data_IF_038765721083
#
_entry.id   IF_038765721083
#
_cell.length_a   1.000
_cell.length_b   1.000
_cell.length_c   1.000
_cell.angle_alpha   90.00
_cell.angle_beta   90.00
_cell.angle_gamma   90.00
#
_symmetry.space_group_name_H-M   'P 1'
#
loop_
_entity.id
_entity.type
_entity.pdbx_description
1 polymer ?
#
# COMPACT_ATOMS: atom_id res chain seq x y z
N UNK A 1 -19.46 11.42 10.33
CA UNK A 1 -20.52 10.69 9.87
C UNK A 1 -19.67 9.19 9.34
N UNK A 2 -19.39 8.05 9.72
CA UNK A 2 -19.28 6.82 9.17
C UNK A 2 -19.79 6.49 7.56
N UNK A 3 -19.32 6.06 6.65
CA UNK A 3 -20.28 5.76 5.80
C UNK A 3 -19.58 3.81 5.47
N UNK A 4 -20.61 2.95 5.62
CA UNK A 4 -20.43 2.01 5.35
C UNK A 4 -20.68 1.15 3.89
N UNK A 5 -19.70 0.36 3.22
CA UNK A 5 -20.60 0.07 2.39
C UNK A 5 -19.55 -1.41 2.31
N UNK A 6 -21.05 -1.98 2.10
CA UNK A 6 -20.51 -3.57 1.95
C UNK A 6 -20.42 -3.99 0.82
N UNK A 7 -20.15 -5.09 0.65
CA UNK A 7 -19.53 -6.18 -0.48
C UNK A 7 -19.53 -7.18 -0.66
N UNK A 8 -19.89 -8.17 -0.87
CA UNK A 8 -19.46 -9.36 -1.46
C UNK A 8 -18.19 -10.62 -1.96
N UNK A 9 -17.17 -8.89 -2.48
CA UNK A 9 -15.95 -8.84 -2.57
C UNK A 9 -15.04 -10.17 -1.95
N UNK A 10 -14.36 -11.10 -2.54
CA UNK A 10 -13.59 -11.97 -1.52
C UNK A 10 -12.02 -11.96 -2.03
N UNK A 11 -10.66 -11.70 -1.24
CA UNK A 11 -10.08 -11.70 -1.62
C UNK A 11 -9.23 -9.83 -1.34
N UNK A 12 -7.83 -9.68 -0.51
CA UNK A 12 -7.50 -8.33 -1.01
C UNK A 12 -7.52 -7.57 -1.79
N UNK A 13 -6.74 -8.34 -3.14
CA UNK A 13 -6.87 -7.61 -4.58
C UNK A 13 -7.35 -7.23 -4.79
N UNK A 14 -8.33 -7.90 -4.63
CA UNK A 14 -10.43 -8.12 -5.43
C UNK A 14 -10.87 -6.78 -4.86
N UNK A 15 -10.77 -6.64 -3.34
CA UNK A 15 -11.69 -5.61 -2.49
C UNK A 15 -10.33 -3.94 -2.74
N UNK A 16 -9.33 -4.18 -3.51
CA UNK A 16 -8.80 -2.91 -3.78
C UNK A 16 -9.15 -2.91 -5.08
N UNK A 17 -9.74 -3.60 -6.29
CA UNK A 17 -10.66 -3.19 -7.26
C UNK A 17 -12.02 -2.92 -6.95
N UNK A 18 -12.07 -3.59 -6.08
CA UNK A 18 -13.57 -2.77 -5.49
C UNK A 18 -13.68 -0.95 -5.28
N UNK A 19 -12.38 -0.71 -4.23
CA UNK A 19 -12.49 0.27 -3.84
C UNK A 19 -11.61 1.42 -5.01
N UNK A 20 -10.87 1.03 -6.21
CA UNK A 20 -10.71 1.48 -7.09
C UNK A 20 -12.10 2.08 -8.12
N UNK A 21 -12.73 1.04 -7.93
CA UNK A 21 -14.05 0.93 -8.95
C UNK A 21 -15.02 2.04 -8.34
N UNK A 22 -14.68 1.81 -7.19
CA UNK A 22 -16.24 3.28 -6.32
C UNK A 22 -16.08 4.45 -6.15
N UNK A 23 -14.69 4.67 -6.13
CA UNK A 23 -13.80 6.48 -6.16
C UNK A 23 -13.92 6.74 -7.09
N UNK A 24 -13.62 7.72 -7.60
CA UNK A 24 -13.53 9.09 -9.52
C UNK A 24 -11.63 8.50 -9.66
N UNK A 25 -12.05 8.40 -11.06
CA UNK A 25 -10.25 9.19 -11.22
C UNK A 25 -9.09 9.87 -10.42
N UNK A 26 -8.66 9.92 -10.24
CA UNK A 26 -7.91 11.03 -9.95
C UNK A 26 -7.67 11.75 -8.37
N UNK A 27 -8.85 11.23 -7.65
CA UNK A 27 -9.39 11.25 -6.15
C UNK A 27 -8.37 10.39 -5.01
N UNK A 28 -8.15 11.23 -4.24
CA UNK A 28 -7.00 10.98 -3.38
C UNK A 28 -7.76 9.93 -1.94
N UNK A 29 -7.23 9.18 -2.16
CA UNK A 29 -7.56 8.15 -0.77
C UNK A 29 -6.52 7.52 0.06
N UNK A 30 -6.78 7.45 0.92
CA UNK A 30 -5.94 6.73 1.93
C UNK A 30 -6.21 5.48 2.42
N UNK A 31 -5.57 4.09 1.91
CA UNK A 31 -5.93 2.85 2.49
C UNK A 31 -5.48 2.93 3.98
N UNK A 32 -6.25 2.44 4.77
CA UNK A 32 -5.43 1.77 6.32
C UNK A 32 -6.19 0.64 6.37
N UNK A 33 -5.50 -0.42 6.90
CA UNK A 33 -5.57 -1.75 7.58
C UNK A 33 -6.09 -1.96 8.80
N UNK A 34 -7.23 -2.60 9.23
CA UNK A 34 -7.94 -2.31 10.19
C UNK A 34 -7.34 -2.65 11.84
N UNK A 35 -6.04 -3.55 11.46
CA UNK A 35 -5.32 -3.69 12.76
C UNK A 35 -4.22 -2.51 12.97
N UNK A 36 -3.65 -1.54 12.02
CA UNK A 36 -2.97 -0.17 12.20
C UNK A 36 -3.26 0.40 13.55
N UNK A 37 -2.55 0.13 14.41
CA UNK A 37 -1.87 0.83 16.26
C UNK A 37 -1.95 2.36 15.82
N UNK A 38 -0.58 2.48 15.11
CA UNK A 38 -0.25 3.66 15.16
C UNK A 38 0.80 4.19 14.26
N UNK A 39 1.05 5.09 13.43
CA UNK A 39 2.35 5.34 12.70
C UNK A 39 3.08 6.16 13.52
N UNK A 40 4.40 6.30 13.28
CA UNK A 40 5.68 6.28 14.28
C UNK A 40 6.68 7.12 12.64
N UNK A 41 7.46 8.07 13.51
CA UNK A 41 8.22 8.43 12.61
C UNK A 41 9.83 7.89 13.08
N UNK A 42 10.74 8.08 11.97
CA UNK A 42 11.89 7.69 11.92
C UNK A 42 12.75 8.01 13.53
N UNK A 43 12.44 8.55 14.51
CA UNK A 43 12.88 8.93 16.01
C UNK A 43 11.74 8.16 16.83
N UNK A 44 10.88 7.34 16.62
CA UNK A 44 9.83 6.52 17.24
C UNK A 44 8.82 7.16 17.90
N UNK A 45 8.73 8.30 17.14
CA UNK A 45 7.58 9.22 18.19
C UNK A 45 6.44 9.29 17.19
N UNK A 46 5.04 8.38 18.59
CA UNK A 46 4.04 8.72 17.66
C UNK A 46 3.63 9.66 16.39
N UNK A 47 2.97 9.50 15.16
CA UNK A 47 2.60 10.95 14.95
C UNK A 47 0.55 10.91 14.77
N UNK A 48 0.49 12.20 16.03
CA UNK A 48 -0.95 12.42 15.61
C UNK A 48 -1.26 13.22 14.50
N UNK A 49 -2.57 12.76 14.13
CA UNK A 49 -3.21 12.97 13.03
C UNK A 49 -2.95 12.51 12.11
N UNK A 50 -3.73 11.86 10.76
CA UNK A 50 -3.59 11.51 9.50
C UNK A 50 -3.51 12.62 8.49
N UNK A 51 -4.44 13.54 8.52
CA UNK A 51 -5.04 14.23 7.97
C UNK A 51 -3.14 15.31 7.39
N UNK A 52 -2.31 15.71 7.97
CA UNK A 52 -1.36 16.15 7.29
C UNK A 52 -0.76 15.90 6.74
N UNK A 53 0.06 14.48 7.37
CA UNK A 53 0.79 13.71 6.40
C UNK A 53 -0.26 13.05 5.36
N UNK A 54 -1.06 12.74 4.80
CA UNK A 54 -2.14 12.72 4.09
C UNK A 54 -1.82 14.14 2.75
N UNK A 55 -2.17 14.91 3.41
CA UNK A 55 -1.93 16.42 3.22
C UNK A 55 -0.40 16.40 2.32
N UNK A 56 0.99 16.19 2.99
CA UNK A 56 2.14 15.98 2.58
C UNK A 56 2.53 15.10 1.29
N UNK A 57 1.76 13.88 1.68
CA UNK A 57 1.84 12.86 0.76
C UNK A 57 1.00 12.95 -1.10
N UNK A 58 -0.13 13.85 -0.54
CA UNK A 58 -0.86 14.33 -1.96
C UNK A 58 0.04 15.00 -2.70
N UNK A 59 0.28 15.83 -1.92
CA UNK A 59 1.14 16.92 -2.97
C UNK A 59 2.39 17.02 -3.03
N UNK A 60 3.26 16.02 -2.45
CA UNK A 60 4.18 14.97 -3.24
C UNK A 60 4.02 13.97 -4.19
N UNK A 61 3.21 13.41 -4.44
CA UNK A 61 2.78 12.72 -5.35
C UNK A 61 2.14 13.63 -6.57
N UNK A 62 1.92 14.61 -6.44
CA UNK A 62 1.50 15.32 -7.42
C UNK A 62 2.53 16.03 -7.88
N UNK A 63 3.55 16.90 -6.97
CA UNK A 63 5.05 17.27 -7.64
C UNK A 63 5.70 16.50 -8.33
N UNK A 64 5.38 15.00 -8.29
CA UNK A 64 6.54 13.98 -9.08
C UNK A 64 5.57 13.42 -10.36
N UNK A 65 4.19 13.90 -10.16
CA UNK A 65 3.87 12.90 -10.75
C UNK A 65 3.44 11.29 -10.72
N UNK A 66 3.10 10.91 -9.66
CA UNK A 66 2.87 9.56 -9.78
C UNK A 66 1.82 9.75 -9.14
N UNK A 67 0.97 8.12 -8.37
CA UNK A 67 -0.26 7.68 -7.53
C UNK A 67 0.17 6.92 -6.52
N UNK A 68 1.17 6.57 -6.14
CA UNK A 68 1.27 5.62 -5.16
C UNK A 68 2.22 5.92 -4.07
N UNK A 69 1.49 6.06 -2.97
CA UNK A 69 2.71 6.03 -1.80
C UNK A 69 2.37 5.23 -0.65
N UNK A 70 3.48 4.62 -0.26
CA UNK A 70 3.81 4.19 1.03
C UNK A 70 4.61 4.06 1.95
N UNK A 71 4.43 3.40 2.82
CA UNK A 71 5.35 3.40 4.33
C UNK A 71 6.64 2.58 4.05
N UNK A 72 7.49 3.04 5.38
CA UNK A 72 8.47 1.65 5.68
C UNK A 72 8.10 0.91 6.09
N UNK A 73 8.92 -0.65 5.78
CA UNK A 73 8.13 -1.67 5.93
C UNK A 73 7.84 -2.10 7.72
N UNK A 74 9.17 -1.62 8.58
CA UNK A 74 9.19 -1.86 10.12
C UNK A 74 9.43 -0.51 10.62
N UNK A 75 9.25 -0.31 11.94
CA UNK A 75 9.41 0.56 12.75
C UNK A 75 10.35 0.23 13.72
N UNK A 76 11.97 1.12 12.85
CA UNK A 76 13.14 0.52 13.41
C UNK A 76 13.74 1.50 12.73
N UNK A 77 14.30 2.69 13.79
CA UNK A 77 14.97 4.04 13.47
C UNK A 77 16.47 3.50 13.07
N UNK A 78 17.01 2.54 13.52
CA UNK A 78 18.66 2.19 12.89
C UNK A 78 18.30 2.15 11.64
N UNK A 79 17.28 1.15 10.71
CA UNK A 79 17.42 1.23 9.47
C UNK A 79 17.06 2.35 8.99
N UNK A 80 15.73 3.27 9.52
CA UNK A 80 14.92 4.34 8.92
C UNK A 80 16.27 5.57 8.53
N UNK A 81 17.27 5.64 9.57
CA UNK A 81 17.82 6.62 9.73
C UNK A 81 18.66 6.89 8.49
N UNK A 82 19.23 5.62 7.93
CA UNK A 82 20.07 5.56 7.19
C UNK A 82 19.83 5.21 5.68
N UNK A 83 18.40 5.73 5.40
CA UNK A 83 17.47 5.71 4.47
C UNK A 83 17.72 7.69 3.57
N UNK A 84 17.44 7.94 2.89
CA UNK A 84 16.82 8.75 2.22
C UNK A 84 15.40 9.30 3.01
N UNK A 85 15.03 10.32 3.01
CA UNK A 85 13.81 10.46 3.31
C UNK A 85 12.49 9.53 2.51
N UNK A 86 12.79 10.28 1.10
CA UNK A 86 11.86 9.31 0.24
C UNK A 86 12.97 8.21 -0.78
N UNK A 87 12.54 7.42 -1.27
CA UNK A 87 12.79 6.66 -2.27
C UNK A 87 11.71 6.91 -3.83
N UNK A 88 11.88 6.83 -4.50
CA UNK A 88 10.87 6.71 -6.06
C UNK A 88 11.31 5.88 -6.81
N UNK A 89 12.22 4.82 -6.35
CA UNK A 89 12.64 3.67 -7.20
C UNK A 89 11.79 2.40 -7.29
N UNK A 90 11.65 1.44 -8.00
CA UNK A 90 10.39 0.26 -7.43
C UNK A 90 11.09 -0.75 -5.74
N UNK A 91 10.21 -0.22 -4.99
CA UNK A 91 10.78 -0.73 -3.82
C UNK A 91 9.12 -1.72 -3.39
N UNK A 92 9.81 -2.66 -2.60
CA UNK A 92 8.58 -3.05 -1.76
C UNK A 92 8.37 -2.56 -0.87
N UNK A 93 6.93 -2.14 -0.59
CA UNK A 93 6.23 -1.44 0.06
C UNK A 93 5.21 -1.98 1.00
N UNK A 94 4.58 -1.75 2.53
CA UNK A 94 3.85 -2.28 3.16
C UNK A 94 2.44 -2.05 2.78
N UNK A 95 1.52 -2.85 2.75
CA UNK A 95 0.01 -2.01 2.27
C UNK A 95 -0.69 -1.91 3.32
N UNK A 96 -0.07 -1.89 4.68
CA UNK A 96 -1.19 -1.74 5.95
C UNK A 96 -1.66 -0.03 5.78
N UNK A 97 -0.90 0.78 5.11
CA UNK A 97 -1.24 2.34 5.11
C UNK A 97 -0.67 2.26 3.82
N UNK A 98 -1.53 3.02 3.02
CA UNK A 98 -0.84 3.84 1.32
C UNK A 98 -1.72 5.17 1.03
N UNK A 99 -1.13 5.47 0.06
CA UNK A 99 -1.82 6.92 -0.40
C UNK A 99 -2.03 6.59 -1.87
N UNK A 100 -3.40 6.67 -2.09
CA UNK A 100 -3.32 6.86 -4.04
C UNK A 100 -4.08 7.61 -4.41
N UNK A 101 -3.19 8.13 -5.97
CA UNK A 101 -4.64 8.90 -6.43
C UNK A 101 -5.10 8.29 -7.26
N UNK A 102 -6.37 7.43 -7.26
CA UNK A 102 -7.05 6.96 -8.10
C UNK A 102 -6.68 6.92 -9.62
N UNK A 103 -6.45 5.81 -9.88
CA UNK A 103 -6.09 4.97 -11.24
C UNK A 103 -6.90 4.05 -11.79
N UNK A 104 -7.72 3.95 -12.61
CA UNK A 104 -9.26 3.19 -13.05
C UNK A 104 -8.06 1.93 -13.90
N UNK A 105 -7.09 2.42 -14.37
CA UNK A 105 -6.32 1.83 -15.34
C UNK A 105 -5.50 0.38 -14.47
N UNK A 106 -4.88 0.83 -13.39
CA UNK A 106 -4.44 0.05 -12.65
C UNK A 106 -5.67 -1.36 -11.69
N UNK A 107 -5.65 -2.33 -12.15
CA UNK A 107 -6.09 -3.39 -11.79
C UNK A 107 -5.39 -4.59 -11.42
N UNK A 108 -5.78 -5.63 -10.50
CA UNK A 108 -5.00 -5.88 -9.64
C UNK A 108 -5.28 -7.53 -10.22
N UNK A 109 -4.46 -8.83 -10.35
CA UNK A 109 -4.86 -9.69 -10.96
C UNK A 109 -4.29 -10.82 -9.10
N UNK A 110 -3.75 -10.72 -8.59
CA UNK A 110 -3.52 -11.09 -7.54
C UNK A 110 -3.93 -11.23 -6.20
N UNK A 111 -4.34 -11.76 -5.31
CA UNK A 111 -5.07 -11.55 -3.92
C UNK A 111 -4.08 -11.38 -2.56
N UNK A 112 -2.89 -12.24 -2.28
CA UNK A 112 -2.26 -12.54 -1.67
C UNK A 112 -0.19 -11.97 -1.96
N UNK A 113 -0.11 -11.15 -2.67
CA UNK A 113 0.76 -10.75 -3.29
C UNK A 113 0.68 -9.30 -3.99
N UNK A 114 -0.61 -8.58 -3.71
CA UNK A 114 -1.10 -7.36 -4.11
C UNK A 114 -0.21 -5.99 -3.89
N UNK A 115 0.34 -6.24 -2.86
CA UNK A 115 1.26 -5.10 -2.15
C UNK A 115 2.49 -5.31 -3.36
N UNK A 116 3.01 -6.30 -3.97
CA UNK A 116 3.82 -6.19 -4.66
C UNK A 116 3.46 -6.09 -5.77
N UNK A 117 2.22 -6.52 -6.65
CA UNK A 117 1.59 -5.81 -7.87
C UNK A 117 0.94 -4.59 -7.81
N UNK A 118 0.93 -3.66 -6.48
CA UNK A 118 0.80 -2.16 -6.15
C UNK A 118 1.72 -1.44 -6.86
N UNK A 119 3.58 -2.20 -6.26
CA UNK A 119 4.14 -1.53 -6.69
C UNK A 119 4.47 -1.55 -8.24
N UNK A 120 4.32 -2.55 -8.92
CA UNK A 120 5.12 -2.60 -9.75
C UNK A 120 4.13 -2.18 -10.67
N UNK A 121 2.62 -2.12 -10.65
CA UNK A 121 1.68 -1.92 -11.70
C UNK A 121 1.82 -0.02 -11.44
N UNK A 122 1.66 0.81 -10.44
CA UNK A 122 1.87 1.96 -10.51
C UNK A 122 3.05 2.65 -11.05
N UNK A 123 4.76 1.91 -10.97
CA UNK A 123 5.59 2.18 -11.13
C UNK A 123 5.85 2.19 -12.52
N UNK A 124 5.29 0.97 -13.43
CA UNK A 124 5.14 1.03 -15.02
C UNK A 124 4.28 2.08 -15.46
N UNK A 125 3.08 1.94 -14.57
CA UNK A 125 2.43 3.26 -15.03
C UNK A 125 2.98 5.01 -15.09
N UNK A 126 3.59 5.17 -13.81
CA UNK A 126 3.82 6.68 -13.30
C UNK A 126 5.81 6.65 -13.42
N UNK A 127 6.12 5.55 -13.79
CA UNK A 127 7.65 5.91 -13.89
C UNK A 127 8.44 5.51 -12.45
N UNK A 128 7.74 5.68 -11.65
CA UNK A 128 8.21 6.06 -10.26
C UNK A 128 7.22 5.72 -8.48
N UNK A 129 7.57 5.05 -7.67
CA UNK A 129 6.37 5.05 -6.35
C UNK A 129 7.29 6.42 -5.22
N UNK A 130 6.13 6.33 -4.46
CA UNK A 130 6.77 6.80 -3.44
C UNK A 130 6.77 6.12 -2.09
N UNK A 131 8.24 6.02 -1.69
CA UNK A 131 8.69 5.26 -0.69
C UNK A 131 9.15 6.61 0.36
N UNK A 132 7.84 6.44 1.63
CA UNK A 132 8.39 7.07 2.53
C UNK A 132 9.27 6.33 3.63
N UNK A 133 10.90 6.77 4.15
CA UNK A 133 10.98 5.93 4.39
C UNK A 133 11.83 6.72 6.64
N UNK A 134 10.58 7.56 6.54
CA UNK A 134 10.37 8.50 7.42
C UNK A 134 9.59 8.12 8.12
N UNK A 135 8.31 7.32 7.82
CA UNK A 135 7.21 7.04 8.14
C UNK A 135 6.98 5.71 8.15
N UNK A 136 6.39 5.06 9.48
CA UNK A 136 6.10 3.57 9.65
C UNK A 136 5.36 3.30 10.86
N UNK A 137 4.54 2.29 9.99
CA UNK A 137 3.41 1.74 10.94
C UNK A 137 3.68 0.95 11.70
N UNK A 138 2.70 0.78 12.67
CA UNK A 138 3.10 -0.37 14.27
C UNK A 138 1.24 -1.16 13.79
N UNK A 139 1.26 -1.95 13.23
CA UNK A 139 0.27 -3.17 13.65
C UNK A 139 -0.13 -4.22 14.69
N UNK A 140 -1.17 -4.62 14.43
CA UNK A 140 -1.12 -5.90 15.49
C UNK A 140 -1.33 -7.00 14.77
N UNK A 141 0.28 -7.67 14.50
CA UNK A 141 -0.02 -8.52 13.42
C UNK A 141 -0.22 -10.12 14.25
N UNK A 142 -0.92 -10.97 13.69
CA UNK A 142 -0.59 -12.16 13.85
C UNK A 142 -2.52 -12.26 14.82
N UNK A 143 -3.66 -11.51 14.55
CA UNK A 143 -4.31 -10.96 14.82
C UNK A 143 -5.61 -12.50 14.57
N UNK A 144 -6.20 -13.76 15.07
CA UNK A 144 -7.03 -14.75 14.40
C UNK A 144 -7.92 -13.84 13.64
N UNK A 145 -8.19 -13.85 12.30
CA UNK A 145 -9.36 -13.60 11.24
C UNK A 145 -8.22 -12.69 9.99
N UNK A 146 -9.21 -12.12 9.33
CA UNK A 146 -8.50 -11.07 7.78
C UNK A 146 -8.31 -12.74 6.97
N UNK A 147 -7.31 -12.45 6.20
CA UNK A 147 -7.01 -13.30 5.15
C UNK A 147 -6.50 -14.64 5.25
N UNK A 148 -6.41 -14.74 6.65
CA UNK A 148 -6.07 -16.58 6.93
C UNK A 148 -7.39 -17.22 7.15
N UNK A 149 -8.91 -16.44 7.22
CA UNK A 149 -9.75 -17.11 6.73
C UNK A 149 -10.60 -17.15 5.93
N UNK A 150 -10.05 -15.90 4.58
CA UNK A 150 -10.30 -16.01 3.14
C UNK A 150 -9.70 -17.33 2.34
N UNK A 151 -8.73 -18.35 3.06
CA UNK A 151 -7.88 -19.33 2.61
C UNK A 151 -6.77 -18.78 2.34
N UNK A 152 -5.71 -18.27 2.30
CA UNK A 152 -4.57 -17.51 2.66
C UNK A 152 -3.61 -18.75 3.24
N UNK A 153 -2.93 -19.23 2.56
CA UNK A 153 -1.93 -20.57 2.46
C UNK A 153 -0.59 -20.14 1.76
N UNK A 154 0.55 -21.40 1.99
CA UNK A 154 1.60 -20.73 1.42
C UNK A 154 2.30 -21.42 -0.32
N UNK A 155 0.76 -22.11 -0.31
CA UNK A 155 0.47 -22.33 -1.93
C UNK A 155 0.30 -21.01 -2.75
N UNK A 156 -0.76 -20.82 -2.24
CA UNK A 156 -1.90 -19.48 -3.16
C UNK A 156 -1.26 -18.30 -2.73
N UNK A 157 0.16 -17.97 -1.68
CA UNK A 157 0.96 -16.90 -2.15
C UNK A 157 2.14 -17.17 -2.88
N UNK A 158 2.69 -18.48 -3.24
CA UNK A 158 3.35 -18.91 -4.02
C UNK A 158 3.07 -18.60 -5.46
N UNK A 159 1.99 -19.18 -5.58
CA UNK A 159 1.21 -19.09 -7.43
C UNK A 159 0.66 -17.35 -7.12
N UNK A 160 0.32 -16.57 -6.26
CA UNK A 160 0.57 -15.33 -6.89
C UNK A 160 1.98 -14.69 -6.93
N UNK A 161 2.92 -15.28 -6.71
CA UNK A 161 4.16 -14.47 -6.65
C UNK A 161 4.56 -15.42 -7.91
N UNK A 162 4.50 -16.58 -8.46
CA UNK A 162 4.77 -17.12 -9.62
C UNK A 162 4.14 -16.24 -10.42
N UNK A 163 2.89 -16.38 -10.59
CA UNK A 163 2.13 -15.28 -11.73
C UNK A 163 2.88 -13.53 -11.92
N UNK A 164 3.23 -13.00 -10.78
CA UNK A 164 4.04 -11.10 -10.99
C UNK A 164 5.87 -11.61 -11.80
N UNK A 165 6.00 -12.99 -10.94
CA UNK A 165 7.75 -13.19 -11.94
C UNK A 165 7.36 -13.23 -13.52
N UNK A 166 6.07 -14.42 -13.70
CA UNK A 166 6.07 -14.36 -14.97
C UNK A 166 6.13 -13.32 -15.99
N UNK A 167 5.00 -12.77 -15.12
CA UNK A 167 4.32 -11.53 -16.08
C UNK A 167 5.15 -10.63 -15.98
N UNK A 168 6.15 -10.23 -14.93
CA UNK A 168 6.65 -8.75 -15.11
C UNK A 168 8.73 -9.28 -15.60
N UNK A 169 8.92 -10.22 -15.15
CA UNK A 169 10.41 -10.33 -15.48
C UNK A 169 11.02 -10.14 -16.64
N UNK A 170 10.32 -9.58 -17.41
CA UNK A 170 10.50 -9.59 -18.81
C UNK A 170 10.46 -7.85 -19.29
N UNK A 171 9.97 -7.08 -18.54
CA UNK A 171 9.41 -6.07 -18.79
C UNK A 171 9.98 -4.61 -18.42
#
# INVERSE_FOLDING_TARGET
DINIIETEVKGIGMTHNFITETFDEGEHIVEIDDDLQCLYDNHRKPIEGLKGIAEIQFHKLEELGYSYAGTYQVNNPMFMSQCQEYTTNLRYMLGCVRFRIVRKDIVLETNYAEDFENCILHYIRDGGILKNNWLAPKTKNYSPGGCDADGRNIISEKTDKEILCNKYTNK
#
